data_IF_785479842466
#
_entry.id   IF_785479842466
#
_cell.length_a   1.000
_cell.length_b   1.000
_cell.length_c   1.000
_cell.angle_alpha   90.00
_cell.angle_beta   90.00
_cell.angle_gamma   90.00
#
_symmetry.space_group_name_H-M   'P 1'
#
loop_
_entity.id
_entity.type
_entity.pdbx_description
1 polymer ?
#
# COMPACT_ATOMS: atom_id res chain seq x y z
N UNK A 1 40.74 52.77 16.09
CA UNK A 1 40.29 51.51 16.81
C UNK A 1 39.52 51.09 16.07
N UNK A 2 39.90 50.44 14.87
CA UNK A 2 39.02 50.15 13.96
C UNK A 2 38.86 48.73 13.27
N UNK A 3 38.68 47.50 14.38
CA UNK A 3 38.97 46.09 14.09
C UNK A 3 38.98 45.75 15.33
N UNK A 4 37.04 45.52 14.99
CA UNK A 4 36.41 44.23 15.83
C UNK A 4 34.97 44.14 15.29
N UNK A 5 34.64 44.04 13.96
CA UNK A 5 33.37 43.92 13.41
C UNK A 5 32.98 43.09 12.30
N UNK A 6 33.88 42.08 12.09
CA UNK A 6 33.67 41.24 10.76
C UNK A 6 34.16 39.71 11.17
N UNK A 7 33.58 39.17 11.80
CA UNK A 7 34.08 37.92 12.19
C UNK A 7 32.60 37.03 12.60
N UNK A 8 31.26 37.46 12.72
CA UNK A 8 30.06 36.90 13.20
C UNK A 8 28.93 36.69 11.37
N UNK A 9 30.02 36.31 10.16
CA UNK A 9 28.75 35.94 8.92
C UNK A 9 29.57 34.10 8.40
N UNK A 10 30.18 33.69 9.14
CA UNK A 10 30.12 32.09 8.66
C UNK A 10 29.72 30.96 10.15
N UNK A 11 28.70 29.97 8.96
CA UNK A 11 28.56 29.12 9.55
C UNK A 11 26.96 28.83 10.61
N UNK A 12 26.08 29.21 9.65
CA UNK A 12 24.67 28.70 9.95
C UNK A 12 23.99 27.90 8.58
N UNK A 13 24.75 27.43 7.19
CA UNK A 13 24.45 27.11 6.39
C UNK A 13 24.19 25.55 6.35
N UNK A 14 24.73 24.23 7.20
CA UNK A 14 24.87 22.99 7.09
C UNK A 14 23.41 22.49 7.46
N UNK A 15 22.43 23.35 8.46
CA UNK A 15 21.35 22.15 8.77
C UNK A 15 20.45 22.14 7.54
N UNK A 16 20.30 22.84 6.70
CA UNK A 16 18.70 23.18 5.60
C UNK A 16 19.55 22.16 4.50
N UNK A 17 20.75 22.16 3.87
CA UNK A 17 20.97 20.84 2.92
C UNK A 17 21.11 19.58 3.18
N UNK A 18 21.36 19.20 4.67
CA UNK A 18 21.10 18.23 5.41
C UNK A 18 19.87 17.68 5.17
N UNK A 19 18.58 18.27 5.54
CA UNK A 19 17.57 18.35 5.84
C UNK A 19 16.89 17.78 4.27
N UNK A 20 17.01 18.13 3.12
CA UNK A 20 16.57 18.49 2.02
C UNK A 20 17.20 16.91 1.28
N UNK A 21 18.47 16.66 1.91
CA UNK A 21 19.67 15.11 1.49
C UNK A 21 18.65 13.86 1.99
N UNK A 22 18.11 14.40 3.60
CA UNK A 22 17.60 13.50 4.29
C UNK A 22 16.19 13.31 3.79
N UNK A 23 15.41 13.35 3.52
CA UNK A 23 14.08 13.71 2.99
C UNK A 23 14.21 13.10 1.44
N UNK A 24 15.28 13.18 0.72
CA UNK A 24 15.27 13.19 -0.68
C UNK A 24 15.28 11.38 -0.51
N UNK A 25 16.55 11.19 0.35
CA UNK A 25 16.61 9.56 0.85
C UNK A 25 15.55 9.01 1.58
N UNK A 26 15.12 9.52 2.24
CA UNK A 26 13.67 8.93 2.79
C UNK A 26 12.75 8.67 1.91
N UNK A 27 12.69 9.61 0.77
CA UNK A 27 11.46 9.21 -0.55
C UNK A 27 11.67 8.14 -1.45
N UNK A 28 13.13 8.17 -1.33
CA UNK A 28 13.84 7.12 -2.27
C UNK A 28 13.57 5.98 -1.93
N UNK A 29 13.85 5.57 -0.15
CA UNK A 29 13.73 4.35 0.27
C UNK A 29 12.38 4.10 0.55
N UNK A 30 10.98 4.76 0.62
CA UNK A 30 10.13 4.41 0.61
C UNK A 30 9.40 3.81 -1.21
N UNK A 31 10.04 4.59 -1.83
CA UNK A 31 9.74 3.68 -3.27
C UNK A 31 10.04 2.16 -3.33
N UNK A 32 11.37 2.30 -3.19
CA UNK A 32 12.33 1.16 -2.99
C UNK A 32 11.69 0.37 -2.16
N UNK A 33 11.09 0.36 -1.32
CA UNK A 33 10.29 -0.84 -0.57
C UNK A 33 9.07 -0.69 -0.49
N UNK A 34 8.44 0.19 -0.85
CA UNK A 34 6.96 0.22 -1.74
C UNK A 34 6.92 -1.02 -2.59
N UNK A 35 7.59 -0.77 -3.89
CA UNK A 35 7.71 -1.35 -4.64
C UNK A 35 8.30 -2.92 -4.24
N UNK A 36 9.22 -3.36 -3.21
CA UNK A 36 9.74 -4.43 -3.18
C UNK A 36 8.70 -5.31 -2.45
N UNK A 37 7.81 -4.28 -1.66
CA UNK A 37 6.77 -4.87 -1.09
C UNK A 37 5.51 -5.47 -1.62
N UNK A 38 5.36 -4.75 -2.97
CA UNK A 38 4.53 -4.72 -4.01
C UNK A 38 4.46 -5.45 -4.89
N UNK A 39 5.65 -6.03 -4.92
CA UNK A 39 6.35 -7.32 -5.93
C UNK A 39 5.59 -8.37 -5.28
N UNK A 40 6.38 -8.64 -3.67
CA UNK A 40 6.17 -9.77 -3.04
C UNK A 40 4.74 -10.62 -2.73
N UNK A 41 3.87 -9.38 -2.36
CA UNK A 41 2.52 -9.33 -2.41
C UNK A 41 1.61 -9.70 -3.16
N UNK A 42 1.96 -9.37 -4.50
CA UNK A 42 1.30 -9.45 -6.02
C UNK A 42 1.88 -10.93 -6.64
N UNK A 43 2.68 -10.84 -6.30
CA UNK A 43 3.43 -12.81 -6.71
C UNK A 43 3.00 -13.94 -5.70
N UNK A 44 2.94 -13.33 -4.19
CA UNK A 44 2.17 -14.27 -3.29
C UNK A 44 0.87 -14.32 -3.14
N UNK A 45 -0.19 -13.47 -4.05
CA UNK A 45 -1.59 -13.64 -3.83
C UNK A 45 -1.70 -14.45 -5.48
N UNK A 46 -1.17 -13.78 -6.02
CA UNK A 46 -1.21 -14.51 -7.45
C UNK A 46 -1.07 -15.90 -7.65
N UNK A 47 -0.32 -16.46 -6.60
CA UNK A 47 0.23 -17.80 -6.87
C UNK A 47 -0.57 -18.41 -5.21
N UNK A 48 -1.31 -17.92 -4.82
CA UNK A 48 -2.21 -18.55 -4.09
C UNK A 48 -3.44 -18.82 -4.78
N UNK A 49 -4.03 -17.69 -5.79
CA UNK A 49 -5.37 -17.81 -6.40
C UNK A 49 -4.96 -19.39 -7.90
N UNK A 50 -3.50 -18.99 -8.09
CA UNK A 50 -3.36 -19.86 -9.23
C UNK A 50 -3.20 -21.27 -8.89
N UNK A 51 -2.68 -21.63 -7.64
CA UNK A 51 -2.71 -23.06 -6.76
C UNK A 51 -4.04 -23.32 -6.63
N UNK A 52 -5.14 -22.41 -6.02
CA UNK A 52 -6.87 -22.52 -5.70
C UNK A 52 -7.40 -22.91 -7.15
N UNK A 53 -6.83 -21.97 -8.20
CA UNK A 53 -7.31 -22.19 -9.46
C UNK A 53 -6.87 -24.17 -10.10
N UNK A 54 -5.45 -24.24 -10.10
CA UNK A 54 -5.00 -25.78 -10.69
C UNK A 54 -6.01 -26.90 -9.48
N UNK A 55 -6.21 -26.90 -8.48
CA UNK A 55 -6.50 -27.43 -7.37
C UNK A 55 -8.21 -28.02 -7.44
N UNK A 56 -8.55 -26.45 -7.87
CA UNK A 56 -10.15 -26.89 -8.31
C UNK A 56 -10.49 -27.17 -9.84
N UNK A 57 -9.57 -27.07 -10.77
CA UNK A 57 -9.54 -27.19 -12.07
C UNK A 57 -9.34 -29.15 -12.11
N UNK A 58 -8.72 -29.65 -11.27
CA UNK A 58 -8.44 -30.77 -10.89
C UNK A 58 -9.51 -31.81 -10.39
N UNK A 59 -9.77 -31.01 -9.27
CA UNK A 59 -11.06 -31.80 -8.62
C UNK A 59 -12.90 -31.55 -9.50
N UNK A 60 -12.48 -30.62 -9.97
CA UNK A 60 -13.85 -30.26 -10.95
C UNK A 60 -14.00 -31.36 -12.55
N UNK A 61 -12.56 -31.87 -12.35
CA UNK A 61 -12.46 -32.94 -13.89
C UNK A 61 -12.35 -34.68 -12.83
N UNK A 62 -11.64 -35.00 -11.67
CA UNK A 62 -11.36 -36.25 -11.12
C UNK A 62 -12.47 -36.12 -10.28
N UNK A 63 -13.24 -35.23 -9.15
CA UNK A 63 -13.78 -35.94 -7.73
C UNK A 63 -14.76 -36.80 -8.68
N UNK A 64 -15.54 -37.91 -7.96
CA UNK A 64 -15.79 -38.97 -7.91
C UNK A 64 -17.73 -38.64 -7.43
N UNK A 65 -17.70 -37.45 -6.36
CA UNK A 65 -18.85 -37.30 -6.26
C UNK A 65 -19.22 -36.05 -7.14
N UNK A 66 -20.47 -35.51 -6.88
CA UNK A 66 -21.64 -34.66 -7.60
C UNK A 66 -21.39 -33.54 -7.46
N UNK A 67 -21.26 -33.25 -6.05
CA UNK A 67 -21.42 -32.29 -5.01
C UNK A 67 -19.92 -31.64 -5.31
N UNK A 68 -19.11 -32.50 -4.64
CA UNK A 68 -17.81 -31.75 -4.93
C UNK A 68 -17.25 -31.46 -6.29
N UNK A 69 -17.47 -32.11 -7.24
CA UNK A 69 -17.29 -31.76 -8.82
C UNK A 69 -17.83 -30.14 -8.83
N UNK A 70 -18.98 -29.79 -8.16
CA UNK A 70 -19.86 -28.48 -8.40
C UNK A 70 -19.22 -27.43 -8.01
N UNK A 71 -18.85 -27.98 -6.28
CA UNK A 71 -17.85 -26.66 -5.74
C UNK A 71 -17.18 -26.71 -6.31
N UNK A 72 -15.95 -27.60 -6.43
CA UNK A 72 -15.36 -27.16 -7.23
C UNK A 72 -15.15 -26.41 -8.89
N UNK A 73 -16.11 -26.63 -9.04
CA UNK A 73 -16.12 -25.92 -10.53
C UNK A 73 -16.67 -24.18 -10.46
N UNK A 74 -17.44 -23.87 -9.30
CA UNK A 74 -17.66 -22.51 -9.06
C UNK A 74 -16.32 -22.32 -8.46
N UNK A 75 -15.49 -22.73 -7.64
CA UNK A 75 -14.15 -22.84 -7.17
C UNK A 75 -13.08 -22.32 -8.41
N UNK A 76 -13.01 -23.16 -9.29
CA UNK A 76 -12.25 -22.68 -11.16
C UNK A 76 -12.89 -21.06 -11.37
N UNK A 77 -14.08 -21.39 -11.34
CA UNK A 77 -14.81 -19.58 -12.07
C UNK A 77 -14.21 -18.77 -10.69
N UNK A 78 -13.68 -18.79 -9.86
CA UNK A 78 -14.08 -17.62 -8.23
C UNK A 78 -12.35 -17.45 -8.26
N UNK A 79 -11.57 -18.87 -8.50
CA UNK A 79 -10.21 -18.81 -8.84
C UNK A 79 -9.66 -17.66 -9.66
N UNK A 80 -10.08 -17.86 -11.46
CA UNK A 80 -9.71 -17.27 -12.36
C UNK A 80 -10.37 -15.81 -12.50
N UNK A 81 -11.41 -15.48 -11.51
CA UNK A 81 -11.58 -13.95 -11.41
C UNK A 81 -11.29 -13.38 -10.38
N UNK A 82 -10.25 -14.10 -9.26
CA UNK A 82 -9.77 -13.35 -8.34
C UNK A 82 -8.41 -13.39 -9.35
N UNK A 83 -7.53 -14.36 -9.76
CA UNK A 83 -6.18 -14.16 -10.33
C UNK A 83 -6.15 -13.47 -11.89
N UNK A 84 -7.40 -13.21 -12.22
CA UNK A 84 -7.06 -12.03 -13.61
C UNK A 84 -7.47 -10.83 -12.84
N UNK A 85 -8.46 -10.26 -11.34
CA UNK A 85 -8.01 -9.23 -11.05
C UNK A 85 -6.84 -8.88 -10.62
N UNK A 86 -6.04 -9.87 -10.12
CA UNK A 86 -4.62 -9.77 -9.37
C UNK A 86 -3.59 -9.51 -10.65
N UNK A 87 -4.15 -9.81 -11.91
CA UNK A 87 -3.22 -9.83 -12.90
C UNK A 87 -3.61 -7.82 -13.85
N UNK A 88 -4.55 -8.06 -13.72
CA UNK A 88 -5.48 -6.41 -14.04
C UNK A 88 -4.97 -5.14 -13.51
N UNK A 89 -5.22 -5.31 -12.07
CA UNK A 89 -5.12 -4.23 -11.42
C UNK A 89 -3.80 -4.70 -10.36
N UNK A 90 -2.63 -4.00 -11.06
CA UNK A 90 -1.30 -3.79 -10.88
C UNK A 90 -1.22 -3.28 -9.75
N UNK A 91 -0.58 -3.28 -8.75
CA UNK A 91 -0.08 -2.27 -7.72
C UNK A 91 0.47 -1.30 -7.90
N UNK A 92 0.58 -0.01 -7.77
CA UNK A 92 0.87 1.71 -8.49
C UNK A 92 2.93 1.31 -8.54
N UNK A 93 3.20 0.86 -6.78
CA UNK A 93 4.47 1.65 -6.13
C UNK A 93 5.28 0.95 -7.11
N UNK A 94 5.45 -0.19 -8.19
CA UNK A 94 6.67 -0.89 -8.85
C UNK A 94 6.66 -0.13 -10.31
N UNK A 95 5.43 0.68 -10.68
CA UNK A 95 5.43 1.19 -11.97
C UNK A 95 6.35 2.96 -11.20
N UNK A 96 5.62 3.49 -9.93
CA UNK A 96 6.22 4.69 -9.24
C UNK A 96 8.06 4.85 -9.29
N UNK A 97 8.18 3.75 -8.32
CA UNK A 97 9.86 3.42 -8.45
C UNK A 97 10.32 3.40 -10.12
N UNK A 98 10.20 2.88 -11.09
CA UNK A 98 10.63 2.52 -12.13
C UNK A 98 10.59 3.93 -12.54
N UNK A 99 9.86 5.18 -12.48
CA UNK A 99 9.43 6.23 -13.15
C UNK A 99 10.48 6.68 -12.25
N UNK A 100 10.88 6.99 -11.23
CA UNK A 100 11.55 7.51 -10.08
C UNK A 100 12.65 7.03 -10.72
N UNK A 101 13.60 5.92 -10.80
CA UNK A 101 14.76 5.43 -11.20
C UNK A 101 14.72 5.84 -12.41
N UNK A 102 14.05 5.48 -13.13
CA UNK A 102 14.56 6.67 -14.86
C UNK A 102 14.60 7.69 -15.33
N UNK A 103 14.26 8.71 -13.96
CA UNK A 103 14.21 10.41 -14.23
C UNK A 103 15.55 10.74 -13.44
N UNK A 104 15.68 12.26 -13.14
CA UNK A 104 16.45 13.09 -12.97
C UNK A 104 16.53 12.83 -10.95
N UNK A 105 17.27 13.31 -10.15
CA UNK A 105 17.54 13.32 -9.14
C UNK A 105 16.98 14.70 -8.12
N UNK A 106 15.23 14.36 -8.49
CA UNK A 106 14.64 15.71 -7.74
C UNK A 106 13.38 15.35 -7.02
N UNK A 107 13.75 15.91 -6.01
CA UNK A 107 13.02 16.00 -4.73
C UNK A 107 11.42 15.95 -4.72
N UNK A 108 10.93 16.97 -5.73
CA UNK A 108 9.47 17.28 -5.72
C UNK A 108 8.63 16.31 -6.89
N UNK A 109 9.67 16.13 -7.79
CA UNK A 109 9.30 14.43 -8.00
C UNK A 109 9.13 13.42 -7.70
N UNK A 110 9.96 13.42 -6.77
CA UNK A 110 9.44 11.87 -5.62
C UNK A 110 8.37 12.24 -4.89
N UNK A 111 8.46 13.39 -4.52
CA UNK A 111 7.34 13.72 -4.03
C UNK A 111 6.31 13.83 -4.51
N UNK A 112 5.75 13.95 -5.84
CA UNK A 112 4.44 13.97 -6.45
C UNK A 112 4.32 12.23 -6.84
N UNK A 113 5.17 11.36 -6.94
CA UNK A 113 5.25 10.11 -7.10
C UNK A 113 4.88 9.78 -5.85
N UNK A 114 5.01 9.45 -4.56
CA UNK A 114 4.71 9.17 -3.65
C UNK A 114 3.02 9.68 -3.16
N UNK A 115 3.08 10.98 -3.58
CA UNK A 115 1.62 11.57 -3.20
C UNK A 115 0.45 10.32 -3.91
N UNK A 116 0.82 10.42 -5.27
CA UNK A 116 0.06 9.42 -6.08
C UNK A 116 -0.29 8.05 -5.82
N UNK A 117 0.57 7.48 -5.47
CA UNK A 117 1.25 6.09 -4.44
C UNK A 117 0.09 6.53 -3.23
N UNK A 118 -0.10 6.92 -2.34
CA UNK A 118 -0.40 7.01 -1.69
C UNK A 118 -2.22 7.85 -1.25
N UNK A 119 -2.21 8.39 -2.48
CA UNK A 119 -3.49 8.24 -3.51
C UNK A 119 -4.55 7.06 -3.46
N UNK A 120 -3.85 6.04 -4.00
CA UNK A 120 -4.09 4.83 -4.70
C UNK A 120 -4.03 4.40 -2.99
N UNK A 121 -3.71 4.36 -2.30
CA UNK A 121 -3.23 3.33 -0.78
C UNK A 121 -4.49 3.39 -0.14
N UNK A 122 -4.46 4.43 -0.29
CA UNK A 122 -6.27 5.05 0.80
C UNK A 122 -7.15 4.48 -0.18
N UNK A 123 -7.00 5.30 -1.87
CA UNK A 123 -8.63 4.65 -2.12
C UNK A 123 -8.86 3.17 -2.27
N UNK A 124 -7.77 2.22 -2.43
CA UNK A 124 -7.65 0.82 -2.24
C UNK A 124 -8.42 0.38 -0.77
N UNK A 125 -7.93 1.32 0.22
CA UNK A 125 -8.58 0.42 1.67
C UNK A 125 -10.07 1.11 2.11
N UNK A 126 -10.68 2.32 1.61
CA UNK A 126 -11.98 3.28 1.37
C UNK A 126 -12.80 1.76 1.81
N UNK A 127 -14.15 2.32 2.60
CA UNK A 127 -15.03 1.16 2.68
C UNK A 127 -15.46 0.99 1.48
N UNK A 128 -15.70 2.05 0.56
CA UNK A 128 -16.21 1.49 -0.50
C UNK A 128 -15.34 0.29 -1.56
N UNK A 129 -14.12 0.37 -1.05
CA UNK A 129 -13.14 -1.17 -1.74
C UNK A 129 -14.13 -2.46 -0.45
N UNK A 130 -14.22 -2.39 0.51
CA UNK A 130 -14.57 -3.13 1.39
C UNK A 130 -15.70 -3.22 1.00
N UNK A 131 -17.00 -2.54 0.79
CA UNK A 131 -18.11 -2.92 0.74
C UNK A 131 -18.64 -3.36 -1.04
N UNK A 132 -17.76 -3.27 -1.54
CA UNK A 132 -17.10 -4.69 -3.21
C UNK A 132 -16.99 -5.55 -2.89
N UNK A 133 -15.76 -5.88 -1.36
CA UNK A 133 -15.59 -7.23 -1.28
C UNK A 133 -16.97 -8.25 -0.37
N UNK A 134 -17.22 -6.99 0.05
CA UNK A 134 -18.84 -7.68 0.97
C UNK A 134 -19.83 -8.10 -0.29
N UNK A 135 -20.24 -7.54 -1.06
CA UNK A 135 -20.95 -7.76 -2.13
C UNK A 135 -20.70 -8.56 -2.53
N UNK A 136 -19.41 -9.08 -3.45
CA UNK A 136 -19.01 -10.41 -4.05
C UNK A 136 -19.44 -11.39 -3.26
N UNK A 137 -18.72 -11.49 -1.97
CA UNK A 137 -18.45 -12.09 -0.64
C UNK A 137 -19.81 -12.92 -1.12
N UNK A 138 -20.82 -12.19 -0.63
CA UNK A 138 -22.22 -12.78 -0.35
C UNK A 138 -23.04 -12.89 -1.61
N UNK A 139 -22.94 -12.69 -2.44
CA UNK A 139 -23.41 -13.25 -3.87
C UNK A 139 -22.94 -14.75 -4.24
N UNK A 140 -21.42 -14.65 -3.94
CA UNK A 140 -20.79 -16.16 -3.54
C UNK A 140 -21.43 -17.18 -3.16
N UNK A 141 -21.38 -16.24 -1.43
CA UNK A 141 -22.14 -17.48 -0.50
C UNK A 141 -23.68 -17.94 -1.02
N UNK A 142 -24.05 -16.63 -0.79
CA UNK A 142 -25.95 -17.16 -1.92
C UNK A 142 -25.63 -18.07 -2.85
N UNK A 143 -25.06 -17.96 -3.59
CA UNK A 143 -25.59 -18.94 -5.07
C UNK A 143 -24.60 -20.54 -4.53
N UNK A 144 -23.98 -20.94 -3.51
CA UNK A 144 -24.14 -21.42 -2.88
C UNK A 144 -25.19 -21.95 -2.82
N UNK A 145 -25.28 -21.25 -1.50
CA UNK A 145 -26.77 -21.84 -0.44
C UNK A 145 -27.97 -22.09 -0.82
N UNK A 146 -28.31 -21.56 -2.31
CA UNK A 146 -29.72 -21.19 -3.07
C UNK A 146 -29.41 -22.70 -3.85
N UNK A 147 -28.30 -22.86 -4.33
CA UNK A 147 -28.08 -23.54 -5.74
C UNK A 147 -28.64 -24.92 -5.24
N UNK A 148 -28.71 -25.78 -3.87
CA UNK A 148 -28.75 -26.87 -3.33
C UNK A 148 -29.29 -27.20 -1.98
N UNK A 149 -29.71 -26.16 -0.98
CA UNK A 149 -30.27 -25.95 0.05
C UNK A 149 -28.30 -26.21 1.07
N UNK A 150 -27.88 -25.80 0.49
CA UNK A 150 -26.84 -26.14 1.53
C UNK A 150 -26.27 -24.65 1.97
N UNK A 151 -27.18 -24.14 3.15
CA UNK A 151 -26.91 -22.74 3.46
C UNK A 151 -25.86 -22.99 4.85
N UNK A 152 -25.36 -23.81 5.08
CA UNK A 152 -24.22 -24.15 6.13
C UNK A 152 -22.93 -23.78 5.08
N UNK A 153 -22.82 -24.46 4.08
CA UNK A 153 -21.55 -23.96 3.00
C UNK A 153 -21.51 -22.60 2.61
N UNK A 154 -22.77 -22.11 2.38
CA UNK A 154 -22.63 -20.67 1.37
C UNK A 154 -21.86 -19.70 2.88
N UNK A 155 -22.33 -20.06 3.78
CA UNK A 155 -21.74 -19.25 5.07
C UNK A 155 -20.18 -19.43 5.22
N UNK A 156 -19.96 -20.47 5.18
CA UNK A 156 -18.16 -21.06 5.25
C UNK A 156 -17.97 -20.20 4.16
N UNK A 157 -18.44 -20.52 3.19
CA UNK A 157 -17.30 -19.28 1.53
C UNK A 157 -17.78 -18.00 2.00
N UNK A 158 -18.68 -17.98 2.13
CA UNK A 158 -18.81 -16.46 2.73
C UNK A 158 -17.45 -15.58 3.53
N UNK A 159 -17.71 -16.31 5.06
CA UNK A 159 -16.21 -15.90 6.43
C UNK A 159 -15.40 -15.99 5.82
N UNK A 160 -15.05 -17.19 4.62
CA UNK A 160 -13.40 -17.34 4.32
C UNK A 160 -13.07 -16.74 3.24
N UNK A 161 -14.11 -15.98 1.97
CA UNK A 161 -13.95 -15.00 1.04
C UNK A 161 -14.21 -13.49 1.99
N UNK A 162 -14.49 -13.31 3.25
CA UNK A 162 -14.39 -12.25 4.02
C UNK A 162 -12.94 -12.20 4.74
N UNK A 163 -12.75 -13.27 5.12
CA UNK A 163 -11.17 -13.74 5.89
C UNK A 163 -10.30 -12.92 4.54
N UNK A 164 -9.91 -14.09 3.58
CA UNK A 164 -9.35 -13.55 2.60
C UNK A 164 -9.08 -12.55 2.34
N UNK A 165 -10.41 -11.72 2.13
CA UNK A 165 -10.49 -10.06 1.39
C UNK A 165 -9.37 -8.67 2.88
N UNK A 166 -9.80 -9.71 4.06
CA UNK A 166 -9.37 -8.40 4.81
C UNK A 166 -7.90 -8.42 5.17
N UNK A 167 -7.25 -9.99 5.03
CA UNK A 167 -5.81 -10.46 5.05
C UNK A 167 -5.10 -9.51 3.45
N UNK A 168 -5.88 -9.78 2.69
CA UNK A 168 -5.35 -8.89 1.20
C UNK A 168 -5.26 -7.85 1.66
N UNK A 169 -6.36 -6.87 2.21
CA UNK A 169 -6.69 -5.30 2.40
C UNK A 169 -5.14 -4.89 3.72
N UNK A 170 -5.01 -6.32 4.82
CA UNK A 170 -4.17 -5.48 6.05
C UNK A 170 -2.92 -5.63 5.08
N UNK A 171 -2.64 -6.57 4.38
CA UNK A 171 -1.30 -7.29 3.78
C UNK A 171 -0.52 -6.21 2.57
N UNK A 172 -1.42 -5.38 1.89
CA UNK A 172 -0.65 -4.92 0.77
C UNK A 172 -0.02 -3.51 1.49
N UNK A 173 0.95 -2.90 0.75
CA UNK A 173 2.01 -2.05 1.01
C UNK A 173 1.01 -0.29 1.65
N UNK A 174 2.25 0.43 2.29
CA UNK A 174 1.67 1.16 2.75
C UNK A 174 2.80 2.33 2.70
N UNK A 175 3.77 1.98 1.89
CA UNK A 175 5.17 2.75 2.62
C UNK A 175 5.11 4.23 2.21
N UNK A 176 4.04 4.23 0.73
CA UNK A 176 3.90 5.67 0.64
C UNK A 176 2.98 6.83 1.46
N UNK A 177 1.85 6.00 1.82
CA UNK A 177 1.30 6.80 2.68
C UNK A 177 2.07 7.12 3.93
N UNK A 178 2.93 5.85 4.22
CA UNK A 178 3.62 6.07 5.66
C UNK A 178 4.64 7.12 5.57
N UNK A 179 5.27 7.47 4.15
CA UNK A 179 6.39 8.41 4.24
C UNK A 179 6.01 9.75 4.36
N UNK A 180 4.84 10.17 3.43
CA UNK A 180 4.08 11.61 3.53
C UNK A 180 3.22 11.99 4.54
N UNK A 181 3.33 10.71 5.49
CA UNK A 181 2.22 11.34 6.83
C UNK A 181 3.66 11.30 8.10
N UNK A 182 5.01 11.44 7.43
CA UNK A 182 6.01 11.56 8.46
C UNK A 182 6.02 12.97 8.73
N UNK A 183 5.36 13.70 8.10
CA UNK A 183 5.65 15.07 7.68
C UNK A 183 4.10 15.76 8.72
N UNK A 184 4.18 16.03 9.75
CA UNK A 184 2.77 16.18 10.69
C UNK A 184 3.20 17.93 11.02
N UNK A 185 1.60 18.73 10.61
CA UNK A 185 1.54 20.18 10.56
C UNK A 185 1.66 20.64 11.93
N UNK A 186 2.68 21.60 12.02
CA UNK A 186 2.92 22.47 13.18
C UNK A 186 2.32 23.72 13.23
N UNK A 187 1.95 24.08 13.80
CA UNK A 187 1.10 25.68 13.83
C UNK A 187 2.25 26.11 15.42
N UNK A 188 3.51 26.98 15.33
CA UNK A 188 4.03 27.27 16.27
C UNK A 188 3.70 28.94 16.29
N UNK A 189 3.23 29.25 17.21
CA UNK A 189 2.92 31.14 17.40
C UNK A 189 3.89 31.37 18.41
N UNK A 190 4.59 32.48 18.06
CA UNK A 190 5.46 33.20 18.75
C UNK A 190 5.29 34.41 18.90
N UNK A 191 4.12 35.11 19.90
CA UNK A 191 3.82 36.51 20.05
C UNK A 191 3.26 36.52 19.18
N UNK A 192 3.09 37.68 17.99
CA UNK A 192 1.78 37.87 16.86
C UNK A 192 2.54 37.45 15.94
N UNK A 193 3.84 36.22 16.07
CA UNK A 193 3.94 35.63 14.41
C UNK A 193 3.41 34.26 14.85
N UNK A 194 2.49 34.13 13.67
CA UNK A 194 2.05 32.17 13.28
C UNK A 194 3.03 32.13 12.11
N UNK A 195 3.76 31.12 12.66
CA UNK A 195 4.69 30.70 11.73
C UNK A 195 3.47 28.85 11.71
N UNK A 196 2.74 28.71 10.21
CA UNK A 196 2.37 27.33 9.89
C UNK A 196 4.09 26.88 9.22
N UNK A 197 3.56 25.61 9.74
CA UNK A 197 4.56 24.79 9.20
C UNK A 197 4.51 23.53 9.53
N UNK A 198 5.50 22.03 9.37
CA UNK A 198 5.44 21.29 9.66
C UNK A 198 6.82 20.53 10.16
N UNK A 199 6.15 19.44 11.09
CA UNK A 199 7.33 18.25 12.10
C UNK A 199 7.67 16.93 10.96
N UNK A 200 8.56 16.71 11.20
CA UNK A 200 9.05 15.26 11.27
C UNK A 200 9.48 14.50 12.58
N UNK A 201 9.85 13.62 13.43
CA UNK A 201 11.04 12.82 13.38
C UNK A 201 11.64 12.04 12.57
N UNK A 202 13.30 11.99 12.66
CA UNK A 202 13.59 11.26 12.45
C UNK A 202 14.63 10.90 13.58
N UNK A 203 14.20 9.52 12.84
CA UNK A 203 14.59 8.47 14.17
C UNK A 203 15.88 7.58 13.31
N UNK A 204 17.07 7.58 13.40
CA UNK A 204 17.93 6.63 12.93
C UNK A 204 18.66 6.02 14.35
N UNK A 205 19.56 4.92 13.53
CA UNK A 205 20.14 4.25 14.88
C UNK A 205 20.80 4.61 15.92
N UNK A 206 21.90 5.98 15.55
CA UNK A 206 22.47 6.62 16.81
C UNK A 206 21.90 8.35 16.27
N UNK A 207 20.92 8.67 16.32
CA UNK A 207 20.15 10.06 16.07
C UNK A 207 18.90 10.25 16.46
N UNK A 208 18.66 10.96 16.73
CA UNK A 208 16.89 11.75 17.16
C UNK A 208 16.86 13.32 16.31
N UNK A 209 15.82 13.24 15.90
CA UNK A 209 15.80 14.58 15.33
C UNK A 209 14.43 15.17 15.16
N UNK A 210 14.65 16.48 15.20
CA UNK A 210 13.22 17.18 14.35
C UNK A 210 13.23 17.69 13.48
N UNK A 211 12.90 17.61 11.74
CA UNK A 211 12.98 18.04 10.67
C UNK A 211 11.75 19.06 11.06
N UNK A 212 12.25 20.65 10.45
CA UNK A 212 10.91 21.19 10.51
C UNK A 212 10.96 22.24 9.27
N UNK A 213 9.74 22.29 8.43
CA UNK A 213 9.08 23.13 7.59
C UNK A 213 8.64 24.12 7.88
N UNK A 214 8.52 25.49 6.91
CA UNK A 214 7.58 26.47 6.94
C UNK A 214 7.37 26.95 5.69
#
# INVERSE_FOLDING_TARGET
>A
MLILLLSAIWLSTPALAQSSSQEYRAYEDALAQGSRHANLWQVGWTSVYAGSLAVNAWQASEASDADDRFDARVGVVKSALALGGMLLDRQPHPAAYREWRDGEDDIQRARRLLEAVAEEERARRSLQARLGSLAVNTIAGLTIAVGDGRERDGAINFATGMLVSELQLQSQPRQATSAINRFQPARVSFGDVHLEGEYAWLVGPSQLGVALRY
#
